data_IF_107486228413
#
_entry.id   IF_107486228413
#
_cell.length_a   1.000
_cell.length_b   1.000
_cell.length_c   1.000
_cell.angle_alpha   90.00
_cell.angle_beta   90.00
_cell.angle_gamma   90.00
#
_symmetry.space_group_name_H-M   'P 1'
#
loop_
_entity.id
_entity.type
_entity.pdbx_description
1 polymer ?
#
# COMPACT_ATOMS: atom_id res chain seq x y z
N UNK A 1 47.69 -7.08 -73.27
CA UNK A 1 46.25 -7.77 -73.05
C UNK A 1 47.06 -7.57 -71.25
N UNK A 2 47.01 -6.37 -70.03
CA UNK A 2 46.99 -6.47 -68.95
C UNK A 2 45.53 -6.11 -67.99
N UNK A 3 45.21 -6.56 -67.26
CA UNK A 3 43.56 -5.87 -66.68
C UNK A 3 44.33 -6.00 -65.08
N UNK A 4 44.26 -4.41 -64.78
CA UNK A 4 44.70 -4.01 -63.59
C UNK A 4 43.12 -4.38 -62.85
N UNK A 5 43.28 -5.27 -61.77
CA UNK A 5 42.34 -5.54 -60.73
C UNK A 5 42.66 -4.23 -59.44
N UNK A 6 41.36 -3.75 -59.95
CA UNK A 6 40.94 -2.73 -58.29
C UNK A 6 40.90 -3.41 -57.09
N UNK A 7 41.53 -3.39 -56.19
CA UNK A 7 41.38 -4.06 -54.38
C UNK A 7 40.31 -2.59 -53.80
N UNK A 8 38.66 -2.81 -54.02
CA UNK A 8 38.17 -2.22 -53.09
C UNK A 8 38.38 -2.21 -51.26
N UNK A 9 38.63 -0.90 -50.85
CA UNK A 9 39.06 -1.09 -49.93
C UNK A 9 38.14 -1.29 -48.98
N UNK A 10 38.06 -2.26 -47.80
CA UNK A 10 37.10 -2.48 -46.70
C UNK A 10 37.02 -1.28 -45.41
N UNK A 11 35.81 -0.98 -45.89
CA UNK A 11 35.28 0.27 -45.09
C UNK A 11 35.12 -0.65 -43.49
N UNK A 12 35.96 -0.71 -42.59
CA UNK A 12 35.51 -1.16 -41.05
C UNK A 12 33.85 -0.36 -40.88
N UNK A 13 32.51 -1.21 -41.07
CA UNK A 13 31.71 -0.42 -39.99
C UNK A 13 31.94 -0.30 -38.39
N UNK A 14 31.82 1.13 -38.00
CA UNK A 14 31.80 1.71 -37.04
C UNK A 14 30.89 1.18 -36.20
N UNK A 15 30.97 0.19 -34.66
CA UNK A 15 29.99 -0.27 -34.29
C UNK A 15 29.57 1.02 -33.33
N UNK A 16 27.99 1.20 -34.06
CA UNK A 16 27.34 1.95 -33.55
C UNK A 16 27.43 1.36 -31.56
N UNK A 17 27.60 2.44 -31.15
CA UNK A 17 27.68 2.40 -29.66
C UNK A 17 26.29 2.74 -29.30
N UNK A 18 25.28 2.23 -29.59
CA UNK A 18 23.74 2.71 -28.83
C UNK A 18 24.50 2.62 -27.62
N UNK A 19 24.05 3.72 -27.26
CA UNK A 19 24.13 4.82 -25.91
C UNK A 19 22.43 4.21 -26.02
N UNK A 20 22.18 3.14 -25.05
CA UNK A 20 21.15 2.39 -24.74
C UNK A 20 20.73 3.61 -23.65
N UNK A 21 20.27 5.18 -24.22
CA UNK A 21 19.18 5.91 -23.83
C UNK A 21 18.22 5.16 -23.70
N UNK A 22 17.34 4.80 -22.72
CA UNK A 22 17.04 3.81 -21.75
C UNK A 22 15.88 5.70 -21.88
N UNK A 23 15.24 5.02 -22.58
CA UNK A 23 14.02 6.16 -22.30
C UNK A 23 13.16 5.17 -21.60
N UNK A 24 13.40 5.20 -20.11
CA UNK A 24 13.05 4.87 -18.75
C UNK A 24 11.50 5.62 -19.14
N UNK A 25 10.76 4.66 -19.54
CA UNK A 25 9.19 5.40 -19.39
C UNK A 25 8.74 6.10 -18.12
N UNK A 26 8.48 6.83 -18.16
CA UNK A 26 8.19 8.18 -16.80
C UNK A 26 7.51 7.40 -15.95
N UNK A 27 6.05 6.92 -16.14
CA UNK A 27 5.27 5.94 -15.84
C UNK A 27 6.36 4.61 -14.70
N UNK A 28 7.28 4.19 -15.48
CA UNK A 28 7.67 2.73 -14.58
C UNK A 28 8.42 3.61 -13.37
N UNK A 29 9.31 4.79 -13.16
CA UNK A 29 10.34 5.84 -12.50
C UNK A 29 9.36 6.05 -10.95
N UNK A 30 8.20 6.49 -11.54
CA UNK A 30 7.23 6.51 -10.38
C UNK A 30 6.78 5.37 -9.33
N UNK A 31 6.49 4.86 -10.74
CA UNK A 31 6.34 3.51 -9.92
C UNK A 31 7.26 2.99 -9.11
N UNK A 32 8.32 2.98 -9.04
CA UNK A 32 9.32 2.34 -8.37
C UNK A 32 9.18 3.43 -7.37
N UNK A 33 9.23 4.39 -7.42
CA UNK A 33 9.80 5.52 -6.42
C UNK A 33 8.52 5.01 -5.20
N UNK A 34 7.19 5.10 -5.27
CA UNK A 34 5.96 4.66 -4.34
C UNK A 34 6.32 3.06 -3.53
N UNK A 35 7.13 2.26 -5.00
CA UNK A 35 7.11 1.01 -4.36
C UNK A 35 8.05 0.91 -3.11
N UNK A 36 8.93 1.81 -2.72
CA UNK A 36 9.89 2.01 -1.64
C UNK A 36 8.98 2.44 -0.15
N UNK A 37 7.78 3.27 -0.29
CA UNK A 37 6.86 3.13 1.03
C UNK A 37 6.25 1.99 1.50
N UNK A 38 5.69 1.08 0.41
CA UNK A 38 5.01 0.30 0.72
C UNK A 38 5.62 -0.49 1.55
N UNK A 39 6.77 -1.44 1.31
CA UNK A 39 7.46 -2.16 2.45
C UNK A 39 7.44 -1.58 3.87
N UNK A 40 8.11 -0.65 4.48
CA UNK A 40 7.86 -0.18 5.58
C UNK A 40 6.41 0.09 6.39
N UNK A 41 5.64 1.05 5.52
CA UNK A 41 4.26 0.60 5.95
C UNK A 41 3.42 -0.76 6.38
N UNK A 42 3.59 -1.69 5.56
CA UNK A 42 3.33 -3.31 5.56
C UNK A 42 3.99 -3.63 7.15
N UNK A 43 5.44 -3.28 7.50
CA UNK A 43 6.33 -3.91 8.16
C UNK A 43 5.25 -2.95 9.45
N UNK A 44 5.51 -1.84 9.65
CA UNK A 44 4.82 -1.21 10.84
C UNK A 44 3.13 -1.44 11.16
N UNK A 45 2.49 -1.85 10.26
CA UNK A 45 1.12 -2.27 9.93
C UNK A 45 1.34 -3.51 10.61
N UNK A 46 1.93 -4.60 10.24
CA UNK A 46 1.77 -5.78 10.83
C UNK A 46 2.61 -5.81 12.40
N UNK A 47 3.61 -4.96 12.71
CA UNK A 47 4.18 -4.42 13.97
C UNK A 47 3.01 -4.24 15.00
N UNK A 48 1.77 -3.44 14.72
CA UNK A 48 0.86 -3.35 15.27
C UNK A 48 0.25 -4.42 15.78
N UNK A 49 -0.06 -6.01 15.14
CA UNK A 49 -0.65 -6.55 15.39
C UNK A 49 -0.51 -7.31 17.02
N UNK A 50 0.85 -6.99 17.15
CA UNK A 50 1.45 -7.29 18.61
C UNK A 50 1.13 -6.09 19.53
N UNK A 51 0.75 -4.74 19.76
CA UNK A 51 0.54 -4.26 20.38
C UNK A 51 -1.28 -4.26 21.11
N UNK A 52 -1.83 -3.73 22.39
CA UNK A 52 -2.45 -3.54 22.44
C UNK A 52 -3.58 -2.62 21.51
N UNK A 53 -4.76 -2.57 21.47
CA UNK A 53 -5.56 -1.53 20.45
C UNK A 53 -6.27 -0.63 21.25
N UNK A 54 -6.81 -1.35 22.55
CA UNK A 54 -7.36 -0.87 23.63
C UNK A 54 -7.43 -0.41 24.91
N UNK A 55 -7.47 0.12 25.67
CA UNK A 55 -7.21 -0.13 27.05
C UNK A 55 -8.19 -0.74 28.10
N UNK A 56 -7.29 -1.31 28.81
CA UNK A 56 -8.20 -2.08 30.03
C UNK A 56 -9.12 -1.21 30.60
N UNK A 57 -10.43 -1.61 31.08
CA UNK A 57 -11.53 -1.10 31.41
C UNK A 57 -11.66 -1.23 32.79
N UNK A 58 -11.96 -0.94 33.71
CA UNK A 58 -12.35 -1.78 35.09
C UNK A 58 -13.98 -1.25 35.46
N UNK A 59 -14.80 -1.66 34.83
CA UNK A 59 -16.70 -1.74 35.12
C UNK A 59 -16.91 -1.63 36.58
N UNK A 60 -17.32 -0.96 37.59
CA UNK A 60 -17.97 -1.29 38.50
C UNK A 60 -19.21 -1.39 38.56
N UNK A 61 -19.84 -2.69 38.38
CA UNK A 61 -20.97 -2.69 38.66
C UNK A 61 -21.67 -3.59 39.82
N UNK A 62 -22.98 -2.77 40.45
CA UNK A 62 -23.38 -3.16 41.58
C UNK A 62 -22.41 -3.44 42.77
N UNK A 63 -21.05 -2.53 43.03
CA UNK A 63 -20.03 -3.44 43.96
C UNK A 63 -19.12 -4.54 43.38
N UNK A 64 -19.25 -5.37 42.67
CA UNK A 64 -18.45 -6.20 41.76
C UNK A 64 -17.33 -4.95 40.87
N UNK A 65 -16.14 -5.22 40.71
CA UNK A 65 -15.33 -4.60 39.69
C UNK A 65 -15.21 -6.20 38.54
N UNK A 66 -15.51 -5.55 37.76
CA UNK A 66 -15.14 -6.58 36.41
C UNK A 66 -13.84 -5.29 35.57
N UNK A 67 -12.87 -6.14 35.41
CA UNK A 67 -11.58 -5.78 34.60
C UNK A 67 -11.69 -6.33 33.58
N UNK A 68 -12.11 -6.19 32.35
CA UNK A 68 -11.74 -6.55 30.88
C UNK A 68 -10.23 -5.98 30.16
N UNK A 69 -9.61 -6.90 29.87
CA UNK A 69 -8.43 -6.69 29.35
C UNK A 69 -8.40 -6.86 27.54
N UNK A 70 -8.40 -6.10 27.43
CA UNK A 70 -8.85 -6.03 25.56
C UNK A 70 -6.81 -5.86 25.09
N UNK A 71 -6.68 -7.30 25.04
CA UNK A 71 -5.20 -7.65 24.97
C UNK A 71 -4.99 -7.11 23.28
N UNK A 72 -3.91 -7.94 22.47
CA UNK A 72 -3.96 -8.05 21.63
C UNK A 72 -4.94 -8.55 20.42
N UNK A 73 -4.67 -7.79 18.91
CA UNK A 73 -5.97 -8.26 17.83
C UNK A 73 -6.27 -9.89 18.26
N UNK A 74 -5.71 -10.71 18.48
CA UNK A 74 -5.24 -12.00 18.48
C UNK A 74 -6.06 -12.54 20.05
N UNK A 75 -5.96 -12.11 20.61
CA UNK A 75 -6.90 -12.07 22.07
C UNK A 75 -8.01 -11.69 22.04
N UNK A 76 -8.55 -10.37 21.54
CA UNK A 76 -9.73 -10.13 20.97
C UNK A 76 -10.52 -11.31 20.19
N UNK A 77 -9.72 -11.49 19.10
CA UNK A 77 -10.54 -12.54 18.49
C UNK A 77 -10.65 -13.87 18.75
N UNK A 78 -10.58 -14.48 19.86
CA UNK A 78 -10.60 -15.83 20.97
C UNK A 78 -11.73 -15.12 21.81
N UNK A 79 -11.89 -14.01 21.96
CA UNK A 79 -13.00 -13.92 23.25
C UNK A 79 -14.75 -14.18 22.49
N UNK A 80 -15.69 -14.32 23.44
CA UNK A 80 -16.90 -14.57 23.16
C UNK A 80 -17.15 -13.13 22.58
N UNK A 81 -17.53 -12.99 21.17
CA UNK A 81 -17.56 -11.84 20.90
C UNK A 81 -16.52 -11.04 19.84
N UNK A 82 -15.57 -12.37 19.54
CA UNK A 82 -14.80 -11.83 19.03
C UNK A 82 -14.13 -11.57 17.44
N UNK A 83 -15.86 -12.01 16.95
CA UNK A 83 -15.94 -11.84 15.81
C UNK A 83 -15.63 -10.94 14.60
N UNK A 84 -15.95 -9.18 15.19
CA UNK A 84 -15.56 -8.00 14.43
C UNK A 84 -14.07 -8.37 14.40
N UNK A 85 -13.25 -8.58 15.66
CA UNK A 85 -11.91 -8.39 15.29
C UNK A 85 -11.43 -9.71 14.66
N UNK A 86 -11.83 -10.82 14.26
CA UNK A 86 -12.02 -11.28 13.19
C UNK A 86 -11.60 -10.88 11.94
N UNK A 87 -12.50 -10.28 11.45
CA UNK A 87 -12.80 -9.54 10.10
C UNK A 87 -11.87 -8.41 10.58
N UNK A 88 -11.43 -7.74 11.42
CA UNK A 88 -10.24 -6.72 11.38
C UNK A 88 -9.07 -7.30 11.09
N UNK A 89 -8.14 -8.96 11.56
CA UNK A 89 -7.57 -9.17 11.43
C UNK A 89 -7.29 -9.87 9.33
N UNK A 90 -8.62 -10.35 9.09
CA UNK A 90 -8.65 -11.07 8.05
C UNK A 90 -8.46 -9.59 6.52
N UNK A 91 -9.32 -7.96 7.11
CA UNK A 91 -8.75 -7.19 6.73
C UNK A 91 -7.22 -6.34 6.89
N UNK A 92 -6.68 -6.76 7.49
CA UNK A 92 -5.40 -6.49 8.11
C UNK A 92 -4.38 -7.22 7.11
N UNK A 93 -4.19 -8.48 7.09
CA UNK A 93 -3.98 -9.59 6.25
C UNK A 93 -3.77 -9.51 4.59
N UNK A 94 -5.12 -8.94 4.39
CA UNK A 94 -5.44 -8.36 2.91
C UNK A 94 -5.04 -7.10 2.72
N UNK A 95 -4.76 -6.52 3.37
CA UNK A 95 -3.73 -5.08 3.23
C UNK A 95 -2.69 -5.54 3.35
N UNK A 96 -1.73 -5.87 3.97
CA UNK A 96 -0.57 -6.64 4.06
C UNK A 96 -0.20 -7.09 2.70
N UNK A 97 -0.91 -8.25 2.32
CA UNK A 97 -0.91 -8.86 1.12
C UNK A 97 -0.64 -8.16 -0.07
N UNK A 98 -1.65 -7.17 -0.36
CA UNK A 98 -1.75 -6.46 -1.21
C UNK A 98 -0.50 -5.15 -0.94
N UNK A 99 -0.10 -4.62 -0.09
CA UNK A 99 0.92 -3.89 0.35
C UNK A 99 2.50 -4.50 -0.52
N UNK A 100 2.83 -5.93 0.46
CA UNK A 100 3.51 -6.44 -0.14
C UNK A 100 3.43 -6.79 -2.01
N UNK A 101 2.37 -6.94 -2.80
CA UNK A 101 2.56 -7.28 -4.34
C UNK A 101 2.69 -5.80 -4.82
N UNK A 102 2.05 -5.33 -3.93
CA UNK A 102 2.33 -3.58 -4.28
C UNK A 102 4.19 -2.61 -4.38
N UNK A 103 4.98 -3.71 -3.53
CA UNK A 103 6.29 -3.00 -3.07
C UNK A 103 7.37 -4.60 -4.17
N UNK A 104 6.35 -5.91 -4.32
CA UNK A 104 7.31 -6.43 -5.40
C UNK A 104 7.05 -6.43 -6.46
N UNK A 105 5.89 -5.88 -7.03
CA UNK A 105 5.35 -5.85 -8.41
C UNK A 105 4.40 -4.97 -9.35
N UNK A 106 4.69 -3.47 -8.47
CA UNK A 106 4.23 -2.46 -8.64
C UNK A 106 2.69 -2.53 -8.45
N UNK A 107 2.06 -1.22 -8.24
CA UNK A 107 1.33 -0.89 -7.90
C UNK A 107 -0.03 -0.47 -9.40
N UNK A 108 -0.95 -1.69 -9.33
CA UNK A 108 -2.05 -1.18 -10.93
C UNK A 108 -3.25 -0.52 -9.67
N UNK A 109 -3.68 0.42 -11.00
CA UNK A 109 -4.90 1.32 -10.38
C UNK A 109 -6.20 0.84 -9.79
N UNK A 110 -6.82 -0.47 -9.78
CA UNK A 110 -7.48 -1.10 -9.25
C UNK A 110 -7.15 -1.43 -7.78
N UNK A 111 -5.84 -1.60 -7.66
CA UNK A 111 -5.39 -1.98 -6.54
C UNK A 111 -5.05 -1.16 -5.95
N UNK A 112 -4.61 -0.02 -5.94
CA UNK A 112 -4.69 0.70 -4.95
C UNK A 112 -6.02 1.86 -4.96
N UNK A 113 -6.80 1.74 -5.46
CA UNK A 113 -8.38 1.97 -4.82
C UNK A 113 -8.71 1.27 -3.98
N UNK A 114 -8.47 -0.06 -4.50
CA UNK A 114 -8.71 -1.05 -3.08
C UNK A 114 -8.10 -0.98 -1.72
N UNK A 115 -6.57 -0.99 -1.42
CA UNK A 115 -6.19 -0.72 -0.38
C UNK A 115 -6.37 1.21 0.51
N UNK A 116 -6.87 1.71 -0.92
CA UNK A 116 -7.52 3.10 0.19
C UNK A 116 -9.03 2.58 0.69
N UNK A 117 -9.66 1.57 0.40
CA UNK A 117 -10.80 1.40 0.95
C UNK A 117 -10.44 0.66 1.97
N UNK A 118 -9.60 -0.30 1.48
CA UNK A 118 -9.72 -1.40 2.74
C UNK A 118 -9.25 -0.57 4.37
N UNK A 119 -7.88 0.24 3.98
CA UNK A 119 -7.20 1.04 5.15
C UNK A 119 -8.34 1.96 5.67
N UNK A 120 -9.07 2.77 5.22
CA UNK A 120 -9.89 3.34 5.30
C UNK A 120 -11.08 2.60 6.39
N UNK A 121 -12.05 1.91 5.67
CA UNK A 121 -12.92 0.93 6.61
C UNK A 121 -12.10 0.13 7.47
N UNK A 122 -11.05 0.11 7.79
CA UNK A 122 -10.13 -0.94 9.12
C UNK A 122 -10.06 0.51 9.88
N UNK A 123 -9.73 1.97 9.80
CA UNK A 123 -9.33 3.28 10.32
C UNK A 123 -11.13 3.37 11.25
N UNK A 124 -12.11 3.24 10.27
CA UNK A 124 -13.53 3.33 10.69
C UNK A 124 -13.56 2.53 11.84
N UNK A 125 -13.36 0.82 11.45
CA UNK A 125 -13.84 -0.32 12.48
C UNK A 125 -13.14 -0.04 13.72
N UNK A 126 -11.79 0.79 13.94
CA UNK A 126 -11.08 1.22 14.77
C UNK A 126 -11.95 2.15 15.65
N UNK A 127 -11.70 3.14 15.23
CA UNK A 127 -12.44 4.53 15.69
C UNK A 127 -14.13 4.18 15.90
N UNK A 128 -15.04 3.22 15.88
CA UNK A 128 -15.97 2.97 15.89
C UNK A 128 -16.39 2.24 17.18
N UNK A 129 -15.03 1.35 17.44
CA UNK A 129 -15.07 0.64 18.28
C UNK A 129 -15.67 -0.48 18.55
N UNK A 130 -16.04 -0.93 17.21
CA UNK A 130 -16.91 -2.10 16.50
C UNK A 130 -16.79 -3.42 17.24
N UNK A 131 -17.35 -3.93 18.24
CA UNK A 131 -17.48 -5.04 18.99
C UNK A 131 -16.69 -4.75 20.37
N UNK A 132 -16.38 -4.19 20.94
CA UNK A 132 -15.90 -3.86 22.59
C UNK A 132 -17.04 -3.14 23.22
N UNK A 133 -18.09 -3.22 23.27
CA UNK A 133 -19.45 -3.31 23.85
C UNK A 133 -19.23 -1.85 24.74
N UNK A 134 -20.51 -2.16 25.89
CA UNK A 134 -20.33 -0.51 26.47
C UNK A 134 -20.15 -0.82 28.44
N UNK A 135 -18.92 -0.18 28.84
CA UNK A 135 -18.64 1.15 28.01
C UNK A 135 -17.64 1.06 27.06
N UNK A 136 -17.22 1.90 26.16
CA UNK A 136 -16.30 1.50 24.89
C UNK A 136 -15.07 1.98 25.56
N UNK A 137 -14.06 1.16 24.99
CA UNK A 137 -12.77 1.61 26.04
C UNK A 137 -11.76 2.25 25.34
N UNK A 138 -11.18 3.29 26.35
CA UNK A 138 -10.06 3.75 25.19
C UNK A 138 -9.41 3.25 24.45
N UNK A 139 -8.75 4.05 23.34
CA UNK A 139 -8.14 3.46 22.42
C UNK A 139 -6.32 3.91 22.80
N UNK A 140 -5.17 2.73 22.94
CA UNK A 140 -4.26 2.90 23.65
C UNK A 140 -3.37 3.95 22.93
N UNK A 141 -2.09 4.44 23.50
CA UNK A 141 -1.21 5.34 22.09
C UNK A 141 -0.63 4.74 21.22
N UNK A 142 -0.81 2.99 21.25
CA UNK A 142 -0.45 2.38 20.52
C UNK A 142 -1.28 2.22 18.77
N UNK A 143 -2.67 1.97 19.39
CA UNK A 143 -3.76 2.18 18.71
C UNK A 143 -3.91 3.33 18.06
N UNK A 144 -3.78 4.67 18.69
CA UNK A 144 -4.05 5.77 18.01
C UNK A 144 -2.89 6.08 16.77
N UNK A 145 -1.56 5.76 17.18
CA UNK A 145 -0.56 5.75 15.84
C UNK A 145 -0.67 4.89 14.85
N UNK A 146 -1.47 3.40 15.32
CA UNK A 146 -1.92 2.69 14.50
C UNK A 146 -2.96 2.91 13.12
N UNK A 147 -4.02 3.50 13.69
CA UNK A 147 -5.02 4.42 13.02
C UNK A 147 -4.63 5.27 12.20
N UNK A 148 -3.59 6.43 12.58
CA UNK A 148 -2.77 7.37 12.23
C UNK A 148 -1.88 6.80 10.85
N UNK A 149 -1.52 5.35 10.87
CA UNK A 149 -0.87 4.52 9.62
C UNK A 149 -1.31 4.43 9.02
N UNK A 150 -3.37 3.51 9.20
CA UNK A 150 -3.94 3.39 8.54
C UNK A 150 -4.31 4.84 7.67
N UNK A 151 -4.50 5.85 8.17
CA UNK A 151 -5.35 7.17 7.42
C UNK A 151 -3.98 7.46 6.21
N UNK A 152 -2.72 7.41 6.96
CA UNK A 152 -1.78 8.06 5.70
C UNK A 152 -1.72 6.83 4.62
N UNK A 153 -2.13 5.38 5.29
CA UNK A 153 -1.98 4.47 4.02
C UNK A 153 -3.12 5.02 2.95
N UNK A 154 -4.24 5.34 3.67
CA UNK A 154 -5.21 5.68 2.73
C UNK A 154 -4.77 7.17 1.69
N UNK A 155 -4.03 7.75 2.55
CA UNK A 155 -4.26 8.71 1.77
C UNK A 155 -3.05 8.79 0.71
N UNK A 156 -1.81 8.09 0.96
CA UNK A 156 -1.07 7.99 0.41
C UNK A 156 -1.51 7.02 -0.90
N UNK A 157 -1.97 5.87 -0.77
CA UNK A 157 -2.97 5.21 -1.97
C UNK A 157 -3.52 5.72 -2.89
N UNK A 158 -4.37 6.77 -2.14
CA UNK A 158 -5.45 7.54 -2.85
C UNK A 158 -4.65 8.61 -4.51
N UNK A 159 -3.40 9.39 -3.55
CA UNK A 159 -2.70 10.20 -4.62
C UNK A 159 -1.93 10.17 -5.41
N UNK A 160 -1.15 8.33 -4.84
CA UNK A 160 -0.77 7.29 -5.99
C UNK A 160 -1.98 6.90 -7.16
N UNK A 161 -2.83 6.66 -6.90
CA UNK A 161 -3.99 6.16 -7.76
C UNK A 161 -4.76 7.75 -8.84
N UNK A 162 -4.19 8.51 -7.72
CA UNK A 162 -4.82 10.03 -8.85
C UNK A 162 -3.99 10.58 -10.14
N UNK A 163 -2.30 10.31 -9.43
CA UNK A 163 -1.27 10.62 -10.12
C UNK A 163 -1.26 9.99 -11.31
N UNK A 164 -1.34 8.52 -11.31
CA UNK A 164 -1.43 7.53 -12.16
C UNK A 164 -2.79 7.62 -13.17
N UNK A 165 -3.75 8.34 -12.81
CA UNK A 165 -5.05 8.16 -13.65
C UNK A 165 -4.78 9.72 -14.59
N UNK A 166 -4.02 10.37 -13.95
CA UNK A 166 -3.83 11.82 -14.26
C UNK A 166 -2.80 11.60 -15.69
N UNK A 167 -1.82 11.14 -15.32
CA UNK A 167 -0.74 10.10 -16.62
C UNK A 167 -1.73 9.84 -17.60
N UNK A 168 -2.27 8.67 -17.34
CA UNK A 168 -2.70 7.71 -18.29
C UNK A 168 -4.28 8.86 -19.26
N UNK A 169 -4.39 10.19 -18.75
CA UNK A 169 -5.02 10.96 -19.34
C UNK A 169 -4.65 11.41 -20.18
N UNK A 170 -3.03 12.37 -20.37
CA UNK A 170 -2.53 12.98 -20.73
C UNK A 170 -1.98 12.08 -21.96
N UNK A 171 -1.38 10.75 -21.52
CA UNK A 171 -1.30 9.84 -23.13
C UNK A 171 -2.42 10.04 -23.96
N UNK A 172 -3.66 9.59 -23.66
CA UNK A 172 -4.52 9.25 -24.82
C UNK A 172 -5.02 10.29 -25.09
N UNK A 173 -4.77 11.67 -24.71
CA UNK A 173 -5.20 12.90 -25.04
C UNK A 173 -4.06 13.22 -26.28
N UNK A 174 -3.23 12.89 -26.71
CA UNK A 174 -1.78 13.11 -27.51
C UNK A 174 -1.86 12.12 -29.13
N UNK A 175 -2.84 11.49 -29.25
CA UNK A 175 -3.03 11.58 -30.52
C UNK A 175 -3.42 12.48 -32.04
N UNK A 176 -2.71 12.56 -32.99
CA UNK A 176 -3.06 13.49 -34.42
C UNK A 176 -2.01 14.61 -34.61
N UNK A 177 -1.01 15.35 -33.60
CA UNK A 177 -0.28 16.18 -34.22
C UNK A 177 0.80 16.27 -34.99
N UNK A 178 0.85 15.18 -36.07
CA UNK A 178 2.01 14.92 -36.29
C UNK A 178 1.58 15.79 -37.99
N UNK A 179 1.36 16.62 -38.95
CA UNK A 179 1.70 17.72 -39.48
C UNK A 179 2.23 16.59 -40.74
N UNK A 180 1.97 16.14 -41.81
CA UNK A 180 1.72 15.77 -43.39
C UNK A 180 2.33 16.42 -43.98
#
# INVERSE_FOLDING_TARGET
>A
MGGTGGVKPHVPERGSCHHGEMTENPVNRIATGYGRFYAPIAVCLFAFLFFPLYDTVVVREEGVEFTSTYGTVFDMATNSGGAPAMIGILLLAALLAMLAVAAVRGAVPPLLVTMAVVSTLMAVLVLTKVGTGTPAPPITDAGKAGVALLIATAVLTAVHAVHFSALRRRNTAAPDSEPR
#
